data_IF_245738187406
#
_entry.id   IF_245738187406
#
_cell.length_a   1.000
_cell.length_b   1.000
_cell.length_c   1.000
_cell.angle_alpha   90.00
_cell.angle_beta   90.00
_cell.angle_gamma   90.00
#
_symmetry.space_group_name_H-M   'P 1'
#
loop_
_entity.id
_entity.type
_entity.pdbx_description
1 polymer ?
#
# COMPACT_ATOMS: atom_id res chain seq x y z
N UNK A 1 -5.63 5.08 14.04
CA UNK A 1 -5.35 3.70 13.02
C UNK A 1 -4.83 5.08 11.44
N UNK A 2 -4.55 4.07 10.95
CA UNK A 2 -4.04 4.37 9.59
C UNK A 2 -4.63 3.67 8.44
N UNK A 3 -5.15 5.15 7.22
CA UNK A 3 -6.08 4.69 6.17
C UNK A 3 -4.91 5.02 5.07
N UNK A 4 -5.37 4.20 4.04
CA UNK A 4 -4.58 4.48 3.49
C UNK A 4 -5.19 4.59 1.66
N UNK A 5 -4.26 4.73 0.31
CA UNK A 5 -4.79 5.46 -0.67
C UNK A 5 -4.35 4.41 -1.85
N UNK A 6 -3.88 2.95 -1.40
CA UNK A 6 -3.35 1.97 -2.30
C UNK A 6 -4.71 1.69 -3.18
N UNK A 7 -5.21 1.29 -3.02
CA UNK A 7 -6.68 1.16 -3.91
C UNK A 7 -6.48 2.23 -5.29
N UNK A 8 -6.53 3.35 -5.06
CA UNK A 8 -6.30 4.22 -5.92
C UNK A 8 -5.18 4.48 -6.50
N UNK A 9 -4.43 4.26 -5.78
CA UNK A 9 -2.74 4.15 -6.83
C UNK A 9 -2.83 3.65 -7.52
N UNK A 10 -3.09 2.28 -6.99
CA UNK A 10 -2.96 1.01 -8.04
C UNK A 10 -4.02 1.24 -9.26
N UNK A 11 -5.20 1.60 -9.06
CA UNK A 11 -5.94 2.10 -10.55
C UNK A 11 -5.12 3.08 -11.22
N UNK A 12 -4.42 3.78 -10.42
CA UNK A 12 -3.94 5.16 -11.64
C UNK A 12 -3.16 4.85 -12.43
N UNK A 13 -1.94 3.01 -12.21
CA UNK A 13 -1.05 2.59 -12.57
C UNK A 13 -1.67 0.85 -13.15
N UNK A 14 -3.33 1.04 -13.21
CA UNK A 14 -3.22 -0.42 -13.95
C UNK A 14 -3.43 -1.54 -13.16
N UNK A 15 -2.56 -1.55 -11.89
CA UNK A 15 -2.12 -2.42 -11.11
C UNK A 15 -2.82 -3.36 -10.61
N UNK A 16 -3.02 -4.92 -10.35
CA UNK A 16 -3.64 -5.53 -9.38
C UNK A 16 -3.08 -5.83 -8.12
N UNK A 17 -3.45 -6.18 -7.09
CA UNK A 17 -2.88 -6.48 -5.98
C UNK A 17 -1.70 -7.69 -5.78
N UNK A 18 -1.90 -8.38 -6.65
CA UNK A 18 -0.54 -9.38 -7.17
C UNK A 18 0.17 -8.89 -7.48
N UNK A 19 0.18 -8.26 -8.69
CA UNK A 19 1.63 -7.25 -9.14
C UNK A 19 2.39 -6.54 -7.79
N UNK A 20 1.81 -5.72 -7.24
CA UNK A 20 1.84 -4.39 -6.06
C UNK A 20 2.62 -5.34 -5.10
N UNK A 21 2.02 -7.05 -4.74
CA UNK A 21 2.68 -8.06 -3.99
C UNK A 21 3.85 -8.24 -4.34
N UNK A 22 4.27 -8.86 -5.35
CA UNK A 22 5.37 -9.18 -6.14
C UNK A 22 6.37 -8.59 -5.87
N UNK A 23 6.10 -6.70 -6.29
CA UNK A 23 6.83 -5.80 -6.20
C UNK A 23 7.75 -5.56 -4.91
N UNK A 24 6.80 -5.59 -3.58
CA UNK A 24 7.08 -5.17 -2.93
C UNK A 24 7.41 -6.64 -1.73
N UNK A 25 7.23 -7.90 -2.64
CA UNK A 25 7.85 -8.76 -1.68
C UNK A 25 6.63 -9.24 -0.58
N UNK A 26 5.74 -9.06 -0.80
CA UNK A 26 4.53 -9.70 0.05
C UNK A 26 3.84 -11.10 -0.88
N UNK A 27 2.63 -11.39 0.11
CA UNK A 27 1.66 -12.41 -0.20
C UNK A 27 0.33 -10.88 -0.53
N UNK A 28 -0.27 -11.65 -1.93
CA UNK A 28 -1.19 -10.93 -2.00
C UNK A 28 -2.51 -10.87 -1.35
N UNK A 29 -2.58 -11.45 -0.33
CA UNK A 29 -3.48 -11.16 1.29
C UNK A 29 -3.18 -10.16 1.82
N UNK A 30 -1.61 -10.05 2.18
CA UNK A 30 -1.01 -8.80 2.58
C UNK A 30 -1.68 -7.94 2.01
N UNK A 31 -1.28 -7.41 0.57
CA UNK A 31 -1.75 -5.90 0.39
C UNK A 31 -3.64 -6.29 0.58
N UNK A 32 -4.21 -7.00 0.26
CA UNK A 32 -5.72 -7.26 0.32
C UNK A 32 -6.15 -6.36 1.83
N UNK A 33 -5.15 -6.91 2.98
CA UNK A 33 -5.33 -6.51 4.25
C UNK A 33 -4.94 -5.06 4.60
N UNK A 34 -4.38 -4.66 4.05
CA UNK A 34 -3.68 -3.49 4.17
C UNK A 34 -4.77 -2.42 3.71
N UNK A 35 -5.54 -2.77 2.29
CA UNK A 35 -5.98 -1.83 1.89
C UNK A 35 -7.25 -1.95 2.46
N UNK A 36 -7.72 -2.84 3.14
CA UNK A 36 -9.15 -2.90 4.17
C UNK A 36 -8.81 -2.20 5.91
N UNK A 37 -7.91 -2.15 5.91
CA UNK A 37 -6.95 -1.40 7.13
C UNK A 37 -7.40 -2.47 8.29
N UNK A 38 -7.08 -3.85 8.49
CA UNK A 38 -7.04 -4.88 8.76
C UNK A 38 -5.76 -4.65 10.08
N UNK A 39 -4.56 -3.81 9.32
CA UNK A 39 -3.62 -3.83 10.41
C UNK A 39 -2.59 -2.48 9.58
N UNK A 40 -1.96 -2.43 10.37
CA UNK A 40 -0.36 -1.12 10.03
C UNK A 40 0.45 -1.88 9.32
N UNK A 41 0.99 -1.43 8.18
CA UNK A 41 2.40 -1.37 7.74
C UNK A 41 3.23 -1.06 8.79
N UNK A 42 4.16 -2.00 8.09
CA UNK A 42 5.75 -1.58 8.63
C UNK A 42 6.22 -0.71 7.98
N UNK A 43 7.56 0.42 8.74
CA UNK A 43 7.40 1.46 7.94
C UNK A 43 8.09 0.72 7.13
N UNK A 44 9.23 -0.04 6.65
CA UNK A 44 9.68 -0.23 5.66
C UNK A 44 8.55 -0.80 4.84
N UNK A 45 7.72 -1.46 4.79
CA UNK A 45 6.40 -2.00 3.42
C UNK A 45 6.26 -0.86 3.11
N UNK A 46 5.43 0.76 4.14
CA UNK A 46 5.05 1.52 3.99
C UNK A 46 5.93 2.45 2.40
N UNK A 47 7.37 2.56 2.83
CA UNK A 47 8.05 2.94 1.76
C UNK A 47 8.51 2.10 0.91
N UNK A 48 8.15 0.97 1.00
CA UNK A 48 8.71 -0.04 -0.24
C UNK A 48 6.90 0.42 -1.34
N UNK A 49 6.00 0.33 -1.01
CA UNK A 49 4.88 0.44 -1.35
C UNK A 49 5.05 1.96 -2.40
N UNK A 50 5.16 2.94 -1.43
CA UNK A 50 5.54 4.15 -2.33
C UNK A 50 6.05 4.40 -2.76
N UNK A 51 7.50 3.60 -3.11
CA UNK A 51 8.05 3.56 -4.17
C UNK A 51 7.84 3.28 -5.32
N UNK A 52 7.14 2.30 -5.57
CA UNK A 52 6.10 1.43 -6.58
C UNK A 52 5.85 2.59 -7.35
N UNK A 53 4.99 3.20 -6.52
CA UNK A 53 4.01 4.23 -7.34
C UNK A 53 4.50 5.49 -7.10
N UNK A 54 5.74 6.26 -7.15
CA UNK A 54 6.72 7.02 -7.18
C UNK A 54 6.20 8.12 -6.23
N UNK A 55 5.88 8.13 -5.22
CA UNK A 55 4.80 8.73 -3.89
C UNK A 55 5.62 8.82 -3.01
N UNK A 56 4.87 9.59 -1.77
CA UNK A 56 5.59 9.65 -0.87
C UNK A 56 4.78 8.56 0.08
N UNK A 57 5.31 8.68 1.70
CA UNK A 57 4.62 7.57 2.27
C UNK A 57 3.04 8.26 2.50
N UNK A 58 3.41 9.78 2.73
CA UNK A 58 2.14 11.00 3.17
C UNK A 58 0.85 11.07 2.07
N UNK A 59 1.37 10.36 1.26
CA UNK A 59 0.77 10.48 -0.29
C UNK A 59 -0.32 8.96 0.13
N UNK A 60 0.23 8.23 0.76
CA UNK A 60 -0.56 6.99 0.64
C UNK A 60 -0.72 6.55 1.67
N UNK A 61 -0.66 6.83 2.72
CA UNK A 61 -0.90 6.69 3.94
C UNK A 61 -1.17 8.03 5.39
N UNK A 62 -2.09 7.96 5.46
CA UNK A 62 -2.34 8.77 6.75
C UNK A 62 -3.17 8.02 8.00
N UNK A 63 -2.59 8.92 9.02
CA UNK A 63 -2.80 8.54 10.27
C UNK A 63 -3.84 9.68 10.89
N UNK A 64 -4.89 8.68 11.34
CA UNK A 64 -6.05 9.80 12.03
C UNK A 64 -6.34 8.93 13.53
N UNK A 65 -6.60 9.99 14.26
CA UNK A 65 -6.61 9.87 15.65
C UNK A 65 -7.67 9.50 16.10
#
# INVERSE_FOLDING_TARGET
>A
MIKNRMKEYRARYDMKQEELAKLVGVRRETIGNLEKGRYNPSLVLAWNIAKVFNASIEDIFNVED
#
